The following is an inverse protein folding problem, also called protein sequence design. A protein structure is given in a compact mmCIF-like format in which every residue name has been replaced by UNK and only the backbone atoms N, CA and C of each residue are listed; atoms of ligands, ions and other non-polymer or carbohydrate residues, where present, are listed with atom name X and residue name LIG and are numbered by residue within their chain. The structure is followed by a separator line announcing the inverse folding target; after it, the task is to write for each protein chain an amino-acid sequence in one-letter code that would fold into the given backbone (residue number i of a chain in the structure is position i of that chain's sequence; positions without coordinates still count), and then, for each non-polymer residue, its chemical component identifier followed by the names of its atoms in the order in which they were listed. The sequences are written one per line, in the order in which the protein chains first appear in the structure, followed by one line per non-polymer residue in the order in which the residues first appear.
data_IF_342736378457
#
_entry.id   IF_342736378457
#
_cell.length_a   1.000
_cell.length_b   1.000
_cell.length_c   1.000
_cell.angle_alpha   90.00
_cell.angle_beta   90.00
_cell.angle_gamma   90.00
#
_symmetry.space_group_name_H-M   'P 1'
#
loop_
_entity.id
_entity.type
_entity.pdbx_description
1 polymer ?
#
# COMPACT_ATOMS: atom_id res chain seq x y z
N UNK A 1 0.23 24.34 -4.48
CA UNK A 1 0.76 22.19 -4.47
C UNK A 1 1.83 22.61 -3.81
N UNK A 2 2.43 23.67 -3.70
CA UNK A 2 3.79 23.87 -2.65
C UNK A 2 4.21 24.70 -2.11
N UNK A 3 3.17 25.70 -1.59
CA UNK A 3 3.24 27.19 -0.94
C UNK A 3 3.25 26.74 0.51
N UNK A 4 3.07 25.41 0.76
CA UNK A 4 3.57 24.79 2.31
C UNK A 4 4.44 24.39 2.65
N UNK A 5 5.30 23.60 1.57
CA UNK A 5 6.50 22.85 1.44
C UNK A 5 7.83 23.45 2.15
N UNK A 6 7.98 25.07 2.49
CA UNK A 6 8.76 25.65 3.31
C UNK A 6 8.57 25.62 4.47
N UNK A 7 7.11 25.75 5.01
CA UNK A 7 6.66 25.96 6.13
C UNK A 7 6.67 24.91 6.90
N UNK A 8 6.88 25.03 8.37
CA UNK A 8 6.95 24.10 9.21
C UNK A 8 5.92 23.76 9.83
N UNK A 9 5.29 22.48 9.95
CA UNK A 9 4.25 21.72 10.14
C UNK A 9 4.12 21.12 11.94
N UNK A 10 3.01 21.27 12.11
CA UNK A 10 2.71 20.64 13.46
C UNK A 10 2.38 19.51 12.82
N UNK A 11 2.73 18.34 12.75
CA UNK A 11 2.66 17.01 12.78
C UNK A 11 3.59 15.69 12.67
N UNK A 12 3.54 14.59 13.23
CA UNK A 12 4.17 13.29 13.37
C UNK A 12 4.47 12.62 12.23
N UNK A 13 5.29 12.19 11.63
CA UNK A 13 5.61 11.30 10.72
C UNK A 13 4.93 10.01 11.46
N UNK A 14 4.61 8.59 10.94
CA UNK A 14 4.99 7.62 11.66
C UNK A 14 5.02 6.75 9.76
N UNK A 15 4.91 5.20 10.53
CA UNK A 15 5.84 4.33 9.09
C UNK A 15 5.24 2.64 9.53
N UNK A 16 3.93 1.94 9.02
CA UNK A 16 3.74 0.99 9.03
C UNK A 16 4.61 -0.05 8.05
N UNK A 17 5.46 -1.13 8.28
CA UNK A 17 6.21 -1.70 7.40
C UNK A 17 6.15 -3.25 7.10
N UNK A 18 6.58 -3.93 6.30
CA UNK A 18 6.49 -5.25 6.57
C UNK A 18 8.47 -5.57 7.32
N UNK A 19 8.72 -4.61 7.91
CA UNK A 19 10.26 -4.94 8.56
C UNK A 19 10.44 -6.19 9.63
N UNK A 20 11.26 -6.81 9.62
CA UNK A 20 11.79 -7.77 10.66
C UNK A 20 12.36 -7.79 11.62
N UNK A 21 11.07 -7.37 12.54
CA UNK A 21 11.19 -7.03 14.18
C UNK A 21 12.04 -7.90 14.74
N UNK A 22 12.80 -9.35 14.12
CA UNK A 22 14.21 -9.22 14.52
C UNK A 22 15.31 -8.88 14.65
N UNK A 23 15.34 -7.77 13.49
CA UNK A 23 16.10 -6.94 13.26
C UNK A 23 17.14 -7.71 11.83
N UNK A 24 16.77 -8.75 11.57
CA UNK A 24 17.20 -9.43 10.39
C UNK A 24 16.36 -9.21 9.14
N UNK A 25 16.29 -10.10 7.99
CA UNK A 25 16.16 -9.75 6.47
C UNK A 25 14.78 -10.41 6.20
N UNK A 26 13.53 -10.80 6.88
CA UNK A 26 13.07 -10.96 6.62
C UNK A 26 11.24 -9.82 6.05
N UNK A 27 11.98 -8.96 5.64
CA UNK A 27 11.36 -7.86 5.35
C UNK A 27 9.82 -7.60 4.57
N UNK A 28 9.23 -9.20 4.58
CA UNK A 28 8.35 -9.25 4.47
C UNK A 28 7.08 -10.06 4.98
N UNK A 29 5.81 -10.09 4.42
CA UNK A 29 4.70 -11.17 4.81
C UNK A 29 4.55 -12.26 3.72
N UNK A 30 4.30 -13.55 4.16
CA UNK A 30 3.80 -14.25 3.57
C UNK A 30 2.28 -14.76 4.04
N UNK A 31 1.51 -14.44 2.94
CA UNK A 31 -0.10 -14.61 3.35
C UNK A 31 -0.76 -16.34 2.42
N UNK A 32 -0.83 -16.58 3.10
CA UNK A 32 -1.46 -18.19 2.30
C UNK A 32 -3.26 -17.99 2.24
N UNK A 33 -3.13 -18.65 0.91
CA UNK A 33 -4.90 -18.70 -0.02
C UNK A 33 -5.76 -18.34 1.34
N UNK A 34 -6.43 -17.42 1.20
CA UNK A 34 -7.51 -17.93 1.63
C UNK A 34 -7.42 -17.05 3.53
N UNK A 35 -6.48 -16.60 3.52
CA UNK A 35 -5.86 -15.64 4.68
C UNK A 35 -5.99 -14.33 4.41
N UNK A 36 -5.70 -13.30 5.23
CA UNK A 36 -5.79 -12.03 5.39
C UNK A 36 -4.96 -11.55 6.71
N UNK A 37 -3.97 -11.00 6.05
CA UNK A 37 -2.82 -10.02 7.01
C UNK A 37 -3.56 -8.92 7.34
N UNK A 38 -2.91 -8.16 8.85
CA UNK A 38 -3.37 -6.49 9.09
C UNK A 38 -1.97 -6.15 9.05
N UNK A 39 -1.43 -5.17 7.47
CA UNK A 39 -0.50 -4.16 7.66
C UNK A 39 -0.09 -3.23 8.20
N UNK A 40 -1.48 -2.56 8.78
CA UNK A 40 -1.35 -1.93 9.82
C UNK A 40 -2.56 -1.51 10.22
N UNK A 41 -2.89 -1.15 11.71
CA UNK A 41 -3.96 -0.61 12.49
C UNK A 41 -2.97 0.21 13.00
N UNK A 42 -3.83 1.88 12.80
CA UNK A 42 -3.54 3.11 12.88
C UNK A 42 -4.93 3.72 13.86
N UNK A 43 -4.53 3.77 15.21
CA UNK A 43 -5.35 4.59 16.27
C UNK A 43 -5.15 6.40 15.99
N UNK A 44 -6.12 6.72 15.98
CA UNK A 44 -6.28 8.29 16.45
C UNK A 44 -5.87 8.99 14.87
N UNK A 45 -6.23 10.65 15.10
CA UNK A 45 -6.46 11.29 13.76
C UNK A 45 -5.03 10.81 12.89
N UNK A 46 -5.29 10.83 11.60
CA UNK A 46 -4.37 11.21 10.73
C UNK A 46 -4.31 10.86 9.03
N UNK A 47 -3.25 11.04 8.31
CA UNK A 47 -3.58 11.22 6.64
C UNK A 47 -2.20 9.84 6.35
N UNK A 48 -2.84 9.12 5.55
CA UNK A 48 -2.04 8.31 5.15
C UNK A 48 -1.77 8.97 3.61
N UNK A 49 -0.01 9.78 3.40
CA UNK A 49 0.48 10.02 2.18
C UNK A 49 0.95 9.58 1.33
N UNK A 50 1.28 8.02 1.67
CA UNK A 50 2.26 7.20 1.06
C UNK A 50 2.26 5.77 1.15
N UNK A 51 1.63 5.61 -0.12
CA UNK A 51 1.71 3.75 0.00
C UNK A 51 2.69 3.17 -1.20
N UNK A 52 3.50 2.24 -0.35
CA UNK A 52 4.32 1.36 -1.82
C UNK A 52 4.27 -0.41 -0.89
N UNK A 53 3.95 -0.91 -2.17
CA UNK A 53 3.72 -2.53 -2.28
C UNK A 53 4.43 -2.99 -3.19
N UNK A 54 4.95 -4.17 -3.03
CA UNK A 54 5.43 -5.17 -4.19
C UNK A 54 5.18 -6.57 -3.64
N UNK A 55 5.11 -7.48 -5.19
CA UNK A 55 5.14 -8.88 -4.84
C UNK A 55 5.56 -9.65 -6.14
N UNK A 56 5.38 -11.13 -5.96
CA UNK A 56 5.75 -11.45 -6.64
C UNK A 56 5.04 -12.39 -7.75
N UNK A 57 3.48 -11.93 -7.61
CA UNK A 57 2.85 -12.82 -8.43
C UNK A 57 1.36 -12.39 -8.04
N UNK A 58 0.25 -12.56 -8.80
CA UNK A 58 -1.08 -12.37 -8.32
C UNK A 58 -1.75 -11.40 -7.85
N UNK A 59 -1.58 -10.58 -8.78
CA UNK A 59 -1.67 -8.99 -8.43
C UNK A 59 -3.35 -8.51 -8.80
N UNK A 60 -4.02 -9.52 -9.22
CA UNK A 60 -5.43 -9.63 -8.92
C UNK A 60 -6.08 -10.68 -8.47
N UNK A 61 -5.38 -11.35 -7.97
CA UNK A 61 -5.95 -12.55 -6.92
C UNK A 61 -5.69 -12.26 -5.22
N UNK A 62 -5.15 -11.05 -4.98
CA UNK A 62 -5.39 -10.50 -3.60
C UNK A 62 -6.01 -9.42 -3.50
N UNK A 63 -6.69 -8.87 -2.34
CA UNK A 63 -7.88 -7.75 -2.61
C UNK A 63 -6.64 -6.77 -1.21
N UNK A 64 -6.45 -5.41 -1.76
CA UNK A 64 -6.60 -4.44 -0.72
C UNK A 64 -7.74 -3.99 0.26
N UNK A 65 -8.01 -3.94 1.36
CA UNK A 65 -8.69 -3.75 2.55
C UNK A 65 -8.29 -2.17 3.19
N UNK A 66 -9.17 -1.32 3.36
CA UNK A 66 -8.76 -0.30 3.93
C UNK A 66 -10.21 -0.11 4.41
N UNK A 67 -10.34 0.44 5.62
CA UNK A 67 -11.53 0.61 6.66
C UNK A 67 -10.96 2.28 7.05
N UNK A 68 -11.85 3.49 7.49
CA UNK A 68 -11.80 4.02 8.08
C UNK A 68 -12.54 4.55 9.06
N UNK A 69 -12.54 5.27 10.41
CA UNK A 69 -13.09 5.69 11.28
C UNK A 69 -13.88 4.13 11.96
N UNK A 70 -13.20 2.99 11.91
CA UNK A 70 -14.51 1.77 12.33
C UNK A 70 -15.42 1.28 11.79
N UNK A 71 -15.49 1.92 10.28
CA UNK A 71 -16.94 1.73 9.62
C UNK A 71 -16.90 0.60 9.37
N UNK A 72 -18.24 -0.09 9.16
CA UNK A 72 -18.95 -1.42 9.03
C UNK A 72 -18.59 -2.06 8.01
N UNK A 73 -18.16 -1.33 7.44
CA UNK A 73 -17.83 -1.87 6.50
C UNK A 73 -16.86 -1.28 5.23
N UNK A 74 -15.83 -1.81 4.47
CA UNK A 74 -14.66 -1.36 3.78
C UNK A 74 -14.97 -0.11 2.95
N UNK A 75 -13.88 1.04 2.88
CA UNK A 75 -13.88 2.04 2.51
C UNK A 75 -12.94 1.70 0.70
N UNK A 76 -12.46 0.82 1.30
CA UNK A 76 -11.41 0.35 -0.10
C UNK A 76 -11.83 -1.01 -0.13
N UNK A 77 -12.01 -1.74 -1.23
CA UNK A 77 -12.35 -3.00 -1.27
C UNK A 77 -11.66 -3.34 -2.90
N UNK A 78 -10.50 -3.66 -2.78
CA UNK A 78 -10.33 -3.59 -4.81
C UNK A 78 -8.72 -5.17 -5.22
N UNK A 79 -8.78 -5.48 -6.06
CA UNK A 79 -7.49 -6.06 -6.03
C UNK A 79 -6.15 -4.99 -6.06
N UNK A 80 -5.21 -6.35 -5.46
CA UNK A 80 -4.22 -4.97 -5.31
C UNK A 80 -3.73 -4.34 -6.58
N UNK A 81 -3.47 -5.05 -7.91
CA UNK A 81 -2.89 -4.51 -9.19
C UNK A 81 -4.06 -3.56 -9.38
N UNK A 82 -5.20 -3.41 -9.69
CA UNK A 82 -6.30 -2.53 -10.12
C UNK A 82 -6.05 -1.53 -9.04
N UNK A 83 -5.45 -0.95 -7.86
CA UNK A 83 -5.41 -0.30 -7.02
C UNK A 83 -4.51 0.73 -7.57
N UNK A 84 -3.13 0.09 -8.18
CA UNK A 84 -2.38 0.71 -8.28
C UNK A 84 -1.98 0.97 -10.40
N UNK A 85 -3.44 0.78 -10.65
CA UNK A 85 -3.69 0.68 -12.44
C UNK A 85 -3.06 -0.04 -13.31
N UNK A 86 -2.37 -1.41 -12.44
CA UNK A 86 -2.01 -2.88 -13.39
C UNK A 86 -3.61 -3.64 -14.01
N UNK A 87 -4.31 -2.92 -14.52
CA UNK A 87 -5.07 -4.53 -14.72
C UNK A 87 -4.95 -5.42 -15.61
N UNK A 88 -6.17 -6.07 -15.35
CA UNK A 88 -5.58 -7.55 -16.09
C UNK A 88 -4.48 -8.24 -15.84
N UNK A 89 -3.74 -8.17 -14.56
CA UNK A 89 -2.36 -8.77 -13.99
C UNK A 89 -1.48 -8.72 -14.78
N UNK A 90 -1.62 -7.85 -15.90
CA UNK A 90 -0.66 -7.66 -16.45
C UNK A 90 0.51 -6.01 -15.94
N UNK A 91 1.58 -6.59 -15.67
CA UNK A 91 2.47 -5.00 -15.12
C UNK A 91 3.01 -4.27 -16.14
N UNK A 92 3.12 -3.37 -16.00
CA UNK A 92 3.77 -2.47 -16.74
C UNK A 92 4.27 -1.42 -15.97
N UNK A 93 5.42 -0.53 -16.80
CA UNK A 93 5.92 0.62 -16.17
C UNK A 93 4.45 1.66 -16.39
N UNK A 94 4.23 2.19 -15.45
CA UNK A 94 3.42 3.64 -15.74
C UNK A 94 3.76 4.05 -14.45
N UNK A 95 3.52 6.16 -14.90
CA UNK A 95 3.48 6.91 -13.81
C UNK A 95 2.58 7.95 -13.88
N UNK A 96 1.77 8.09 -13.15
CA UNK A 96 0.87 9.60 -13.13
C UNK A 96 1.45 10.03 -11.63
N UNK A 97 0.65 11.57 -11.45
CA UNK A 97 1.00 12.25 -10.16
C UNK A 97 0.55 11.59 -8.80
N UNK A 98 -0.52 10.20 -8.66
CA UNK A 98 -1.08 9.77 -7.78
C UNK A 98 -0.26 8.41 -7.54
N UNK A 99 0.25 7.36 -8.82
CA UNK A 99 0.05 6.12 -9.25
C UNK A 99 1.52 6.44 -9.81
N UNK A 100 2.24 5.19 -9.52
CA UNK A 100 3.92 5.37 -10.32
C UNK A 100 3.70 3.13 -10.18
N UNK A 101 4.24 2.12 -11.18
CA UNK A 101 4.38 0.96 -11.04
C UNK A 101 5.57 1.08 -12.11
N UNK A 102 6.63 0.31 -11.53
CA UNK A 102 7.42 0.27 -12.34
C UNK A 102 7.91 -1.95 -12.08
N UNK A 103 8.64 -2.01 -13.28
CA UNK A 103 8.97 -3.63 -13.54
C UNK A 103 9.87 -3.89 -14.12
N UNK A 104 10.81 -5.05 -13.77
CA UNK A 104 12.04 -5.07 -14.26
C UNK A 104 11.85 -5.59 -16.18
N UNK A 105 10.63 -6.25 -16.06
CA UNK A 105 10.28 -6.70 -17.05
C UNK A 105 8.94 -6.46 -17.68
N UNK A 106 8.77 -6.08 -19.02
CA UNK A 106 7.28 -6.00 -19.73
C UNK A 106 6.70 -7.04 -19.66
N UNK A 107 5.39 -7.55 -19.22
CA UNK A 107 4.72 -8.68 -19.75
C UNK A 107 4.78 -8.34 -20.79
#
# INVERSE_FOLDING_TARGET
MFDDLARLQSAKTQRFSSWDKTGRNQDSWTIPAGQTAVLADITGPGCITHIWLTQWSHYRSMLLKITYDDAKFPSVLVPLGDFFCQGHEIVTNFESMLFTSSTTYPY
#
